data_IF_685081795396
#
_entry.id   IF_685081795396
#
_cell.length_a   1.000
_cell.length_b   1.000
_cell.length_c   1.000
_cell.angle_alpha   90.00
_cell.angle_beta   90.00
_cell.angle_gamma   90.00
#
_symmetry.space_group_name_H-M   'P 1'
#
loop_
_entity.id
_entity.type
_entity.pdbx_description
1 polymer ?
#
# COMPACT_ATOMS: atom_id res chain seq x y z
N UNK A 1 -14.15 20.93 -8.18
CA UNK A 1 -15.52 21.18 -7.46
C UNK A 1 -15.00 22.43 -6.60
N UNK A 2 -16.01 22.96 -6.46
CA UNK A 2 -15.91 24.56 -6.17
C UNK A 2 -17.16 24.68 -5.10
N UNK A 3 -17.26 25.07 -3.68
CA UNK A 3 -17.99 25.17 -2.60
C UNK A 3 -17.90 26.70 -2.67
N UNK A 4 -19.00 27.36 -2.27
CA UNK A 4 -19.59 29.12 -2.79
C UNK A 4 -20.41 29.33 -0.92
N UNK A 5 -20.06 30.44 -0.38
CA UNK A 5 -19.98 31.01 0.23
C UNK A 5 -21.01 32.40 -0.34
N UNK A 6 -22.26 33.12 0.09
CA UNK A 6 -22.95 34.51 -0.42
C UNK A 6 -21.66 35.49 0.04
N UNK A 7 -20.96 36.36 -0.84
CA UNK A 7 -19.98 36.63 -1.01
C UNK A 7 -18.56 36.74 -1.42
N UNK A 8 -18.55 35.79 -2.41
CA UNK A 8 -17.62 35.37 -3.44
C UNK A 8 -16.26 34.52 -2.77
N UNK A 9 -15.42 33.50 -3.74
CA UNK A 9 -14.73 33.07 -3.69
C UNK A 9 -14.54 31.56 -3.72
N UNK A 10 -13.36 30.88 -4.25
CA UNK A 10 -12.82 29.68 -4.74
C UNK A 10 -12.26 28.89 -3.69
N UNK A 11 -12.62 27.10 -3.46
CA UNK A 11 -11.99 26.78 -2.32
C UNK A 11 -10.66 25.73 -3.43
N UNK A 12 -9.35 26.55 -3.30
CA UNK A 12 -7.99 25.25 -3.28
C UNK A 12 -7.15 25.48 -2.37
N UNK A 13 -7.38 24.16 -1.14
CA UNK A 13 -6.09 25.25 -0.02
C UNK A 13 -5.52 23.41 0.08
N UNK A 14 -4.20 23.18 -0.59
CA UNK A 14 -3.57 22.14 -0.50
C UNK A 14 -3.20 21.78 0.80
N UNK A 15 -2.83 20.74 1.83
CA UNK A 15 -2.36 20.66 3.12
C UNK A 15 -0.93 21.16 3.37
N UNK A 16 -0.24 21.28 1.87
CA UNK A 16 1.38 21.37 2.39
C UNK A 16 1.30 22.92 1.22
N UNK A 17 0.81 23.80 2.05
CA UNK A 17 1.54 25.31 2.01
C UNK A 17 2.59 24.98 1.48
N UNK A 18 3.16 26.23 0.01
CA UNK A 18 4.16 26.60 -0.62
C UNK A 18 5.06 25.63 -1.79
N UNK A 19 4.78 24.69 -2.12
CA UNK A 19 5.77 24.26 -3.70
C UNK A 19 5.33 24.56 -4.79
N UNK A 20 3.83 24.26 -4.78
CA UNK A 20 3.40 23.70 -6.08
C UNK A 20 2.93 25.14 -7.24
N UNK A 21 2.50 26.57 -6.28
CA UNK A 21 2.59 27.76 -7.13
C UNK A 21 3.95 28.28 -7.79
N UNK A 22 5.34 27.89 -7.69
CA UNK A 22 6.54 28.44 -7.83
C UNK A 22 6.35 27.72 -9.77
N UNK A 23 5.66 26.80 -10.33
CA UNK A 23 6.08 25.97 -11.37
C UNK A 23 4.95 25.97 -12.33
N UNK A 24 4.15 27.34 -12.34
CA UNK A 24 3.16 28.20 -13.33
C UNK A 24 2.93 29.31 -12.85
N UNK A 25 3.74 30.09 -13.52
CA UNK A 25 3.49 31.34 -13.68
C UNK A 25 1.81 31.71 -14.40
N UNK A 26 1.42 32.47 -13.24
CA UNK A 26 0.24 33.46 -13.86
C UNK A 26 -0.10 34.27 -12.72
N UNK A 27 0.46 35.12 -12.28
CA UNK A 27 -0.53 36.32 -11.45
C UNK A 27 -1.81 36.04 -12.20
N UNK A 28 -2.99 36.59 -11.30
CA UNK A 28 -4.41 37.08 -11.29
C UNK A 28 -4.66 37.83 -9.96
N UNK A 29 -4.53 38.90 -9.94
CA UNK A 29 -4.90 39.53 -9.22
C UNK A 29 -6.60 39.71 -9.00
N UNK A 30 -7.20 39.14 -8.11
CA UNK A 30 -7.99 39.51 -7.51
C UNK A 30 -8.62 39.31 -6.30
N UNK A 31 -9.18 40.13 -5.42
CA UNK A 31 -9.39 40.26 -3.64
C UNK A 31 -9.53 39.12 -3.12
N UNK A 32 -9.13 38.09 -2.80
CA UNK A 32 -10.06 36.70 -2.71
C UNK A 32 -9.24 36.49 -1.17
N UNK A 33 -10.55 36.75 -0.49
CA UNK A 33 -10.30 36.22 1.37
C UNK A 33 -10.73 34.92 1.24
N UNK A 34 -9.46 34.07 1.48
CA UNK A 34 -9.75 32.94 1.79
C UNK A 34 -10.45 32.14 2.71
N UNK A 35 -11.47 31.48 2.72
CA UNK A 35 -11.99 30.92 3.85
C UNK A 35 -11.05 29.59 4.23
N UNK A 36 -10.93 29.38 5.84
CA UNK A 36 -10.07 28.90 6.24
C UNK A 36 -10.74 27.00 6.15
N UNK A 37 -9.67 26.38 5.62
CA UNK A 37 -10.26 24.81 4.79
C UNK A 37 -10.23 24.29 6.34
N UNK A 38 -11.40 24.62 7.33
CA UNK A 38 -11.00 23.23 8.98
C UNK A 38 -12.52 23.01 8.65
N UNK A 39 -12.81 22.22 9.41
CA UNK A 39 -13.83 21.28 9.96
C UNK A 39 -14.80 22.72 10.18
N UNK A 40 -14.61 23.48 11.11
CA UNK A 40 -15.78 24.70 11.39
C UNK A 40 -15.96 25.76 10.58
N UNK A 41 -15.35 25.30 9.19
CA UNK A 41 -16.16 26.43 8.08
C UNK A 41 -17.35 25.76 7.76
N UNK A 42 -17.41 24.57 7.40
CA UNK A 42 -18.24 23.41 6.76
C UNK A 42 -19.62 24.14 7.29
N UNK A 43 -19.73 24.23 8.30
CA UNK A 43 -21.13 25.12 8.51
C UNK A 43 -21.87 26.25 7.37
N UNK A 44 -20.72 26.86 6.67
CA UNK A 44 -20.94 27.93 6.19
C UNK A 44 -20.91 27.92 4.67
N UNK A 45 -20.62 26.51 4.12
CA UNK A 45 -21.16 25.71 3.23
C UNK A 45 -22.46 25.87 2.76
N UNK A 46 -23.18 26.54 1.73
CA UNK A 46 -24.53 26.55 1.24
C UNK A 46 -24.63 25.91 0.07
N UNK A 47 -23.45 26.10 -0.93
CA UNK A 47 -24.13 25.42 -2.01
C UNK A 47 -22.53 24.80 -2.88
N UNK A 48 -23.04 23.60 -3.71
CA UNK A 48 -21.75 23.12 -4.09
C UNK A 48 -22.00 22.76 -5.97
N UNK A 49 -20.43 23.16 -6.57
CA UNK A 49 -21.29 23.12 -7.64
C UNK A 49 -19.98 22.06 -8.22
N UNK A 50 -20.16 21.31 -9.43
CA UNK A 50 -18.83 20.89 -10.33
C UNK A 50 -18.38 22.37 -11.04
N UNK A 51 -17.29 22.54 -11.45
CA UNK A 51 -17.25 23.32 -12.53
C UNK A 51 -16.89 22.34 -13.65
N UNK A 52 -17.36 23.03 -14.49
CA UNK A 52 -17.48 22.73 -15.61
C UNK A 52 -16.01 22.67 -16.65
N UNK A 53 -15.44 23.89 -16.14
CA UNK A 53 -13.88 23.58 -16.64
C UNK A 53 -12.87 22.23 -16.35
N UNK A 54 -13.55 21.60 -15.33
CA UNK A 54 -12.64 20.50 -14.89
C UNK A 54 -12.58 19.42 -15.83
N UNK A 55 -12.02 19.86 -16.96
CA UNK A 55 -12.07 19.13 -18.72
C UNK A 55 -10.68 18.31 -18.56
N UNK A 56 -9.24 19.19 -17.38
CA UNK A 56 -8.33 18.74 -17.39
C UNK A 56 -8.42 16.71 -16.36
N UNK A 57 -9.31 16.67 -15.73
CA UNK A 57 -9.70 15.49 -15.75
C UNK A 57 -10.41 14.34 -16.21
N UNK A 58 -10.47 14.75 -17.30
CA UNK A 58 -11.57 14.00 -18.96
C UNK A 58 -10.26 13.14 -19.04
N UNK A 59 -10.79 11.62 -19.33
CA UNK A 59 -9.58 10.75 -19.83
C UNK A 59 -9.14 10.25 -18.69
N UNK A 60 -8.72 10.87 -17.23
CA UNK A 60 -8.12 10.54 -16.38
C UNK A 60 -8.51 9.46 -15.56
N UNK A 61 -8.10 8.20 -15.69
CA UNK A 61 -8.57 7.18 -14.56
C UNK A 61 -7.81 8.02 -13.21
N UNK A 62 -9.06 8.28 -11.96
CA UNK A 62 -8.15 8.40 -10.54
C UNK A 62 -8.15 7.34 -10.15
N UNK A 63 -7.26 6.79 -9.38
CA UNK A 63 -7.75 5.59 -8.25
C UNK A 63 -6.81 5.94 -6.85
N UNK A 64 -7.79 6.03 -6.12
CA UNK A 64 -7.05 6.25 -4.25
C UNK A 64 -6.71 5.17 -4.04
N UNK A 65 -5.63 4.75 -3.60
CA UNK A 65 -5.22 3.77 -2.49
C UNK A 65 -5.30 3.59 -1.08
N UNK A 66 -5.90 2.76 -0.57
CA UNK A 66 -6.27 2.73 0.81
C UNK A 66 -6.29 1.69 1.33
N UNK A 67 -6.01 1.20 2.22
CA UNK A 67 -5.65 0.07 3.35
C UNK A 67 -6.99 0.45 4.82
N UNK A 68 -7.60 1.58 4.66
CA UNK A 68 -8.28 1.90 5.46
C UNK A 68 -9.79 1.38 5.26
N UNK A 69 -10.93 0.67 5.80
CA UNK A 69 -12.36 0.37 5.74
C UNK A 69 -13.24 1.35 6.34
N UNK A 70 -12.77 2.12 6.71
CA UNK A 70 -13.87 3.20 7.84
C UNK A 70 -14.55 3.78 6.52
N UNK A 71 -16.02 4.31 6.99
CA UNK A 71 -16.93 4.47 6.02
C UNK A 71 -16.81 6.35 6.21
N UNK A 72 -17.36 7.33 5.75
CA UNK A 72 -17.44 8.47 5.78
C UNK A 72 -17.83 9.20 7.26
N UNK A 73 -18.46 8.62 7.31
CA UNK A 73 -19.56 8.94 8.41
C UNK A 73 -19.93 7.55 9.70
N UNK A 74 -20.66 7.82 10.76
CA UNK A 74 -21.84 7.28 11.64
C UNK A 74 -20.93 6.64 12.37
N UNK A 75 -21.18 5.13 12.87
CA UNK A 75 -20.38 5.03 14.18
C UNK A 75 -18.83 4.45 14.02
N UNK A 76 -18.40 3.91 12.83
CA UNK A 76 -17.50 3.12 12.22
C UNK A 76 -17.41 4.42 11.28
N UNK A 77 -17.04 5.80 11.52
CA UNK A 77 -16.87 7.24 10.61
C UNK A 77 -15.36 7.28 10.78
N UNK A 78 -15.13 8.09 9.44
CA UNK A 78 -13.18 8.81 10.26
C UNK A 78 -13.08 9.42 11.25
N UNK A 79 -14.48 10.35 11.67
CA UNK A 79 -14.22 11.30 13.12
C UNK A 79 -14.61 10.43 14.35
N UNK A 80 -15.38 9.37 14.22
CA UNK A 80 -15.44 8.55 15.62
C UNK A 80 -14.29 7.55 15.65
N UNK A 81 -13.61 7.09 14.44
CA UNK A 81 -12.10 6.39 14.70
C UNK A 81 -10.62 7.00 14.83
N UNK A 82 -11.08 8.42 14.21
CA UNK A 82 -9.72 8.89 14.20
C UNK A 82 -9.70 10.22 14.29
N UNK A 83 -10.91 10.87 15.07
CA UNK A 83 -11.23 12.45 15.41
C UNK A 83 -10.25 12.86 16.63
N UNK A 84 -10.25 11.73 17.46
CA UNK A 84 -9.77 12.24 18.79
C UNK A 84 -8.13 12.62 18.51
N UNK A 85 -7.40 11.33 18.08
CA UNK A 85 -6.06 11.51 18.17
C UNK A 85 -5.51 12.70 16.68
N UNK A 86 -6.63 13.29 16.32
CA UNK A 86 -6.28 14.29 15.46
C UNK A 86 -6.94 15.93 15.93
N UNK A 87 -7.02 15.70 17.33
CA UNK A 87 -7.39 17.03 18.19
C UNK A 87 -8.89 16.94 18.73
N UNK A 88 -10.27 16.32 17.48
CA UNK A 88 -11.62 16.68 17.76
C UNK A 88 -11.95 16.75 19.25
N UNK A 89 -12.93 17.38 19.71
CA UNK A 89 -13.37 17.28 21.23
C UNK A 89 -14.46 17.04 21.12
N UNK A 90 -15.04 17.05 20.23
CA UNK A 90 -16.80 16.42 20.11
C UNK A 90 -16.69 15.96 18.57
N UNK A 91 -16.76 14.52 18.59
CA UNK A 91 -16.77 13.49 17.10
C UNK A 91 -17.96 13.33 16.55
N UNK A 92 -19.14 13.73 17.74
CA UNK A 92 -20.24 13.34 17.20
C UNK A 92 -20.92 14.76 16.51
N UNK A 93 -20.44 15.82 16.96
CA UNK A 93 -20.66 17.10 15.74
C UNK A 93 -19.96 16.95 14.69
N UNK A 94 -18.80 17.16 15.00
CA UNK A 94 -17.86 16.21 13.67
C UNK A 94 -18.24 15.57 12.72
N UNK A 95 -18.64 14.34 13.17
CA UNK A 95 -19.60 13.39 11.54
C UNK A 95 -20.74 14.28 11.03
N UNK A 96 -21.68 15.04 12.49
CA UNK A 96 -22.98 15.69 11.60
C UNK A 96 -22.36 16.69 10.62
N UNK A 97 -20.71 17.17 11.03
CA UNK A 97 -21.19 18.33 10.06
C UNK A 97 -20.69 17.62 8.63
N UNK A 98 -19.95 16.52 8.74
CA UNK A 98 -19.25 15.80 7.58
C UNK A 98 -20.79 15.23 6.58
N UNK A 99 -21.55 14.30 7.57
CA UNK A 99 -22.87 13.93 7.24
C UNK A 99 -23.64 14.76 6.24
N UNK A 100 -23.58 15.79 6.51
CA UNK A 100 -24.13 17.23 5.87
C UNK A 100 -23.61 17.96 4.77
N UNK A 101 -22.72 17.68 4.70
CA UNK A 101 -21.56 17.92 3.73
C UNK A 101 -21.69 16.75 2.59
N UNK A 102 -21.68 15.50 2.86
CA UNK A 102 -21.65 14.54 2.00
C UNK A 102 -23.69 14.52 1.38
N UNK A 103 -24.18 14.79 2.18
CA UNK A 103 -25.87 15.10 1.62
C UNK A 103 -25.81 16.34 0.80
N UNK A 104 -24.80 17.45 0.93
CA UNK A 104 -25.36 18.32 -0.05
C UNK A 104 -24.64 18.09 -1.63
N UNK A 105 -23.84 17.07 -1.46
CA UNK A 105 -22.80 16.60 -2.32
C UNK A 105 -23.68 15.29 -3.54
N UNK A 106 -24.62 14.64 -2.82
CA UNK A 106 -25.26 13.79 -3.45
C UNK A 106 -26.02 14.27 -5.06
N UNK A 107 -26.90 15.36 -4.89
CA UNK A 107 -27.40 15.14 -6.09
C UNK A 107 -26.49 15.59 -7.06
N UNK A 108 -24.92 15.87 -7.08
CA UNK A 108 -24.06 16.15 -7.71
C UNK A 108 -23.04 14.69 -8.38
N UNK A 109 -24.11 13.54 -7.53
CA UNK A 109 -23.29 12.01 -7.88
C UNK A 109 -24.37 11.24 -8.06
N UNK A 110 -23.79 10.11 -8.94
CA UNK A 110 -24.80 9.18 -9.19
C UNK A 110 -24.76 7.89 -8.30
N UNK A 111 -24.97 8.60 -6.60
CA UNK A 111 -25.60 7.28 -5.68
C UNK A 111 -24.25 8.12 -4.20
N UNK A 112 -24.66 7.71 -2.99
CA UNK A 112 -24.18 7.91 -1.93
C UNK A 112 -22.89 6.87 -1.84
N UNK A 113 -21.40 7.24 -1.46
CA UNK A 113 -20.45 6.96 -1.42
C UNK A 113 -19.87 7.39 0.13
N UNK A 114 -21.11 8.12 0.85
CA UNK A 114 -20.45 8.35 2.56
C UNK A 114 -20.52 7.08 3.13
N UNK A 115 -21.36 6.01 2.37
CA UNK A 115 -20.70 4.37 3.61
C UNK A 115 -19.88 3.92 2.46
N UNK A 116 -19.08 3.91 1.27
CA UNK A 116 -18.60 3.45 0.69
C UNK A 116 -17.22 3.03 2.17
N UNK A 117 -16.47 1.73 1.96
CA UNK A 117 -15.50 1.09 2.55
C UNK A 117 -14.65 2.11 2.03
N UNK A 118 -13.67 2.63 2.65
CA UNK A 118 -12.29 3.96 2.76
C UNK A 118 -13.16 4.68 2.34
N UNK A 119 -14.01 5.54 2.30
CA UNK A 119 -14.19 6.85 1.89
C UNK A 119 -14.26 7.92 2.87
N UNK A 120 -13.70 7.36 4.37
CA UNK A 120 -13.24 7.75 5.38
C UNK A 120 -11.95 8.22 5.60
N UNK A 121 -11.43 7.56 4.77
CA UNK A 121 -9.81 7.67 4.56
C UNK A 121 -8.68 9.23 4.38
N UNK A 122 -8.00 9.08 5.20
CA UNK A 122 -7.19 10.56 5.12
C UNK A 122 -8.48 11.56 5.35
N UNK A 123 -9.17 11.57 6.39
CA UNK A 123 -10.35 12.76 6.81
C UNK A 123 -11.75 12.69 5.88
N UNK A 124 -11.55 11.98 4.79
CA UNK A 124 -12.58 12.34 3.83
C UNK A 124 -12.14 12.04 2.49
N UNK A 125 -10.98 12.15 2.14
CA UNK A 125 -10.29 12.38 0.84
C UNK A 125 -10.41 11.03 0.23
N UNK A 126 -10.67 10.22 0.58
CA UNK A 126 -11.62 8.86 -0.03
C UNK A 126 -12.91 8.92 -0.46
N UNK A 127 -13.78 9.90 0.22
CA UNK A 127 -15.29 10.24 -0.38
C UNK A 127 -15.08 11.37 -1.57
N UNK A 128 -14.02 11.90 -1.60
CA UNK A 128 -13.78 13.22 -2.40
C UNK A 128 -13.13 12.12 -3.59
N UNK A 129 -12.72 11.44 -3.52
CA UNK A 129 -12.25 10.64 -4.56
C UNK A 129 -13.17 10.08 -5.40
N UNK A 130 -14.29 9.59 -4.72
CA UNK A 130 -15.68 8.79 -5.14
C UNK A 130 -16.39 9.95 -5.92
N UNK A 131 -16.69 10.65 -5.51
CA UNK A 131 -17.10 12.14 -5.92
C UNK A 131 -16.61 12.80 -7.27
N UNK A 132 -15.52 12.80 -7.07
CA UNK A 132 -14.67 13.07 -8.61
C UNK A 132 -14.89 11.82 -9.86
N UNK A 133 -15.50 10.78 -9.03
CA UNK A 133 -15.47 9.55 -10.13
C UNK A 133 -14.56 8.60 -9.93
N UNK A 134 -13.83 8.80 -9.38
CA UNK A 134 -12.51 7.67 -9.08
C UNK A 134 -12.93 6.29 -8.30
N UNK A 135 -12.18 5.56 -8.27
CA UNK A 135 -12.59 4.54 -7.37
C UNK A 135 -11.30 4.38 -6.52
N UNK A 136 -11.81 3.83 -5.02
CA UNK A 136 -11.15 3.24 -4.18
C UNK A 136 -10.21 1.71 -4.13
N UNK A 137 -9.36 1.10 -4.43
CA UNK A 137 -8.78 -0.21 -3.77
C UNK A 137 -7.56 0.13 -3.47
N UNK A 138 -7.87 -1.36 -2.23
CA UNK A 138 -6.72 -1.61 -1.44
C UNK A 138 -5.49 -1.64 -1.81
N UNK A 139 -4.13 -1.10 -1.42
CA UNK A 139 -2.82 -0.29 -2.13
C UNK A 139 -2.32 -1.64 -2.60
N UNK A 140 -2.01 -2.49 -1.85
CA UNK A 140 -1.23 -3.89 -1.91
C UNK A 140 -1.98 -4.72 -3.57
N UNK A 141 -3.09 -4.84 -3.48
CA UNK A 141 -3.76 -5.33 -4.38
C UNK A 141 -3.99 -4.62 -5.93
N UNK A 142 -3.80 -3.30 -5.69
CA UNK A 142 -3.18 -2.49 -6.77
C UNK A 142 -1.74 -2.64 -7.36
N UNK A 143 -1.24 -2.81 -6.73
CA UNK A 143 0.32 -3.06 -6.35
C UNK A 143 1.08 -4.39 -7.17
N UNK A 144 -0.13 -5.77 -6.58
CA UNK A 144 0.17 -6.86 -7.36
C UNK A 144 -0.21 -6.81 -8.95
N UNK A 145 -1.39 -6.10 -8.87
CA UNK A 145 -2.02 -6.13 -10.55
C UNK A 145 -1.14 -5.14 -11.62
N UNK A 146 -0.55 -4.38 -10.76
CA UNK A 146 0.53 -3.26 -11.35
C UNK A 146 1.59 -3.87 -11.52
N UNK A 147 2.07 -5.05 -11.28
CA UNK A 147 3.77 -5.73 -11.46
C UNK A 147 3.12 -6.82 -12.12
N UNK A 148 1.64 -7.22 -12.41
CA UNK A 148 1.27 -8.21 -12.75
C UNK A 148 1.25 -9.69 -12.27
N UNK A 149 2.02 -9.85 -10.93
CA UNK A 149 1.93 -10.54 -10.08
C UNK A 149 1.21 -11.41 -9.84
N UNK A 150 0.00 -11.01 -10.16
CA UNK A 150 -1.71 -11.77 -10.23
C UNK A 150 -1.83 -12.82 -11.59
N UNK A 151 -1.41 -11.93 -12.41
CA UNK A 151 -1.56 -12.83 -13.87
C UNK A 151 0.04 -13.69 -14.11
N UNK A 152 0.70 -13.78 -13.90
CA UNK A 152 2.14 -13.78 -14.28
C UNK A 152 2.46 -15.13 -13.63
N UNK A 153 2.53 -16.06 -14.14
CA UNK A 153 3.34 -17.39 -13.52
C UNK A 153 4.68 -16.61 -12.68
N UNK A 154 5.20 -16.70 -11.56
CA UNK A 154 6.32 -16.62 -11.11
C UNK A 154 7.19 -17.48 -11.41
N UNK A 155 8.15 -17.25 -12.42
CA UNK A 155 8.96 -18.22 -12.79
C UNK A 155 10.21 -18.10 -11.92
N UNK A 156 10.14 -17.92 -10.37
CA UNK A 156 11.25 -17.55 -9.60
C UNK A 156 11.84 -19.08 -8.79
N UNK A 157 12.51 -19.13 -8.70
CA UNK A 157 13.04 -20.45 -7.72
C UNK A 157 12.40 -20.13 -6.41
N UNK A 158 13.00 -19.05 -5.90
CA UNK A 158 12.82 -18.09 -4.46
C UNK A 158 12.52 -16.52 -4.29
N UNK A 159 11.33 -16.80 -3.46
CA UNK A 159 10.83 -15.30 -2.94
C UNK A 159 11.00 -14.64 -1.59
N UNK A 160 12.03 -13.47 -1.50
CA UNK A 160 11.96 -12.84 -0.34
C UNK A 160 11.31 -11.69 -0.12
N UNK A 161 10.46 -11.63 0.58
CA UNK A 161 9.49 -10.55 0.47
C UNK A 161 10.51 -10.03 1.96
N UNK A 162 9.98 -8.56 2.09
CA UNK A 162 10.09 -7.62 3.12
C UNK A 162 9.87 -6.37 3.45
N UNK A 163 9.56 -6.26 5.08
CA UNK A 163 9.29 -4.85 5.42
C UNK A 163 9.84 -3.68 6.73
N UNK A 164 9.09 -3.23 7.32
CA UNK A 164 9.65 -2.21 8.39
C UNK A 164 9.86 -2.97 9.66
N UNK A 165 8.45 -3.81 9.54
CA UNK A 165 8.63 -4.85 10.91
C UNK A 165 7.08 -5.35 10.21
N UNK A 166 7.62 -6.85 10.68
CA UNK A 166 6.41 -7.88 10.18
C UNK A 166 5.65 -8.74 11.71
N UNK A 167 4.54 -8.39 11.94
CA UNK A 167 3.75 -8.69 13.08
C UNK A 167 2.13 -8.48 12.74
N UNK A 168 1.20 -9.44 13.27
CA UNK A 168 0.17 -9.80 13.49
C UNK A 168 -0.77 -8.88 12.09
N UNK A 169 -0.45 -7.37 11.94
CA UNK A 169 -1.00 -6.55 10.91
C UNK A 169 -0.43 -6.83 9.76
N UNK A 170 0.92 -7.67 9.58
CA UNK A 170 1.26 -7.93 8.59
C UNK A 170 0.24 -9.34 7.62
N UNK A 171 0.11 -9.90 8.24
CA UNK A 171 -1.28 -11.08 7.74
C UNK A 171 -2.34 -10.35 7.63
N UNK A 172 -2.49 -9.51 7.60
CA UNK A 172 -4.17 -8.58 7.48
C UNK A 172 -3.85 -7.88 6.06
N UNK A 173 -2.85 -8.81 5.26
CA UNK A 173 -2.62 -8.55 3.51
C UNK A 173 -1.78 -7.21 3.23
N UNK A 174 -1.13 -7.10 3.85
CA UNK A 174 0.32 -6.07 3.37
C UNK A 174 0.39 -6.87 2.41
N UNK A 175 1.70 -6.09 1.59
CA UNK A 175 2.48 -6.63 0.32
C UNK A 175 3.33 -8.02 0.73
N UNK A 176 3.65 -8.32 1.72
CA UNK A 176 4.60 -9.62 1.95
C UNK A 176 4.28 -11.02 1.81
N UNK A 177 2.65 -10.43 3.07
CA UNK A 177 1.54 -11.65 3.30
C UNK A 177 1.26 -12.26 1.72
N UNK A 178 0.93 -10.83 1.01
CA UNK A 178 0.10 -11.05 -0.68
C UNK A 178 1.61 -12.03 -1.65
N UNK A 179 2.06 -11.70 -1.43
CA UNK A 179 3.30 -12.03 -2.27
C UNK A 179 3.58 -13.57 -1.93
N UNK A 180 3.58 -13.68 -0.37
CA UNK A 180 3.82 -15.45 0.54
C UNK A 180 2.50 -16.05 -0.42
N UNK A 181 1.40 -15.48 -0.07
CA UNK A 181 0.21 -16.40 -0.80
C UNK A 181 0.05 -16.96 -2.16
N UNK A 182 0.85 -16.31 -2.99
CA UNK A 182 1.02 -16.02 -4.43
C UNK A 182 1.83 -16.97 -4.50
N UNK A 183 3.45 -16.88 -4.16
CA UNK A 183 4.12 -17.60 -4.23
C UNK A 183 3.74 -19.00 -3.69
N UNK A 184 2.87 -19.77 -2.52
CA UNK A 184 2.86 -20.68 -2.21
C UNK A 184 1.57 -21.31 -2.89
N UNK A 185 0.90 -20.70 -3.77
CA UNK A 185 0.26 -21.43 -4.60
C UNK A 185 0.98 -21.80 -5.57
N UNK A 186 1.86 -21.61 -6.25
CA UNK A 186 2.95 -21.82 -6.91
C UNK A 186 3.85 -22.95 -6.42
N UNK A 187 3.75 -23.18 -5.50
CA UNK A 187 5.03 -24.24 -4.83
C UNK A 187 6.19 -23.40 -4.90
N UNK A 188 6.34 -22.12 -5.23
CA UNK A 188 7.46 -21.55 -4.69
C UNK A 188 8.20 -21.40 -3.13
N UNK A 189 9.60 -21.72 -2.46
CA UNK A 189 9.69 -21.12 -1.24
C UNK A 189 9.54 -19.88 -1.00
N UNK A 190 9.41 -19.41 0.23
CA UNK A 190 9.16 -17.92 0.28
C UNK A 190 10.28 -17.41 1.87
N UNK A 191 10.84 -16.74 2.06
CA UNK A 191 11.46 -16.27 2.85
C UNK A 191 11.52 -14.62 3.38
N UNK A 192 10.85 -14.81 4.64
CA UNK A 192 10.50 -13.18 4.90
C UNK A 192 11.68 -12.71 5.55
N UNK A 193 12.28 -11.65 5.17
CA UNK A 193 13.26 -10.39 5.61
C UNK A 193 12.89 -9.27 5.98
N UNK A 194 12.82 -9.12 7.20
CA UNK A 194 12.44 -7.68 7.59
C UNK A 194 13.16 -7.20 8.81
N UNK A 195 13.09 -5.66 8.94
CA UNK A 195 14.03 -4.49 9.77
C UNK A 195 13.42 -5.81 11.42
N UNK A 196 12.18 -6.12 11.35
CA UNK A 196 12.06 -6.78 12.81
C UNK A 196 10.92 -7.71 12.23
N UNK A 197 11.12 -8.69 13.23
CA UNK A 197 9.69 -10.40 13.25
C UNK A 197 9.43 -10.47 14.25
N UNK A 198 8.13 -10.43 14.71
CA UNK A 198 7.50 -10.78 15.99
C UNK A 198 7.19 -12.61 15.45
N UNK A 199 7.48 -13.23 17.02
CA UNK A 199 7.46 -14.52 16.44
C UNK A 199 5.80 -15.60 16.83
N UNK A 200 5.51 -15.17 15.78
CA UNK A 200 4.00 -15.67 15.78
C UNK A 200 3.96 -17.25 15.13
N UNK A 201 3.13 -17.84 15.54
CA UNK A 201 2.46 -19.32 14.90
C UNK A 201 1.92 -19.18 13.24
N UNK A 202 1.52 -17.72 13.15
CA UNK A 202 0.38 -17.15 11.94
C UNK A 202 1.78 -17.26 11.10
N UNK A 203 2.43 -16.50 11.29
CA UNK A 203 3.92 -15.75 10.44
C UNK A 203 4.76 -17.28 9.92
N UNK A 204 5.22 -17.99 10.75
CA UNK A 204 5.55 -19.01 10.35
C UNK A 204 4.75 -20.40 9.89
N UNK A 205 3.81 -20.27 9.63
CA UNK A 205 2.49 -20.98 8.51
C UNK A 205 2.90 -20.35 6.92
N UNK A 206 2.79 -18.91 7.54
CA UNK A 206 3.11 -18.28 5.58
C UNK A 206 4.31 -18.00 5.11
N UNK A 207 5.04 -18.33 5.78
CA UNK A 207 6.67 -18.11 5.02
C UNK A 207 7.29 -19.59 5.65
N UNK A 208 8.32 -19.79 4.60
CA UNK A 208 9.26 -20.99 5.01
C UNK A 208 10.65 -20.63 5.98
N UNK A 209 10.41 -19.49 5.94
CA UNK A 209 11.97 -19.08 7.04
C UNK A 209 11.27 -17.58 7.31
N UNK A 210 11.58 -16.78 8.45
CA UNK A 210 11.33 -15.47 8.77
C UNK A 210 12.72 -14.93 9.65
N UNK A 211 13.15 -13.85 9.22
CA UNK A 211 14.34 -13.37 9.43
C UNK A 211 14.67 -11.92 9.70
N UNK A 212 14.76 -11.19 11.02
CA UNK A 212 15.07 -10.14 11.23
C UNK A 212 16.56 -9.50 10.95
N UNK A 213 16.69 -8.08 10.17
CA UNK A 213 17.89 -7.71 9.29
C UNK A 213 18.46 -7.30 10.60
N UNK A 214 18.63 -7.36 12.04
CA UNK A 214 19.13 -6.50 13.12
C UNK A 214 19.68 -8.00 13.74
N UNK A 215 20.95 -8.14 13.63
CA UNK A 215 22.46 -8.58 14.21
C UNK A 215 22.28 -8.51 16.03
N UNK A 216 22.14 -7.78 16.42
CA UNK A 216 22.07 -7.59 17.99
C UNK A 216 20.68 -6.57 18.28
N UNK A 217 20.68 -6.25 19.41
CA UNK A 217 19.77 -4.96 20.09
C UNK A 217 20.76 -3.81 19.59
N UNK A 218 19.92 -2.84 19.11
CA UNK A 218 20.16 -1.40 18.70
C UNK A 218 18.77 -0.49 19.27
N UNK A 219 18.99 0.94 18.91
CA UNK A 219 17.84 1.85 18.82
C UNK A 219 16.93 1.88 17.44
N UNK A 220 16.09 2.08 17.78
CA UNK A 220 15.11 2.34 16.20
C UNK A 220 16.21 3.05 15.35
N UNK A 221 16.27 4.38 16.09
CA UNK A 221 17.41 5.38 15.13
C UNK A 221 18.49 4.77 14.63
N UNK A 222 19.72 3.87 15.04
CA UNK A 222 20.66 3.18 14.43
C UNK A 222 20.11 2.21 13.55
N UNK A 223 18.83 1.69 13.91
CA UNK A 223 18.35 0.50 12.67
C UNK A 223 17.74 1.07 11.53
N UNK A 224 17.19 2.15 11.48
CA UNK A 224 16.82 2.80 10.18
C UNK A 224 17.52 3.33 9.66
N UNK A 225 18.31 3.83 10.71
CA UNK A 225 19.86 5.06 9.67
C UNK A 225 20.68 3.62 8.71
N UNK A 226 20.96 2.75 9.41
CA UNK A 226 21.86 1.81 8.95
C UNK A 226 20.94 0.65 8.06
N UNK A 227 19.74 0.64 8.08
CA UNK A 227 18.85 -0.23 7.68
C UNK A 227 19.46 -1.16 5.92
N UNK A 228 19.74 -0.32 5.25
CA UNK A 228 20.19 -1.10 3.55
C UNK A 228 21.68 -1.70 4.34
N UNK A 229 22.49 -1.04 4.81
CA UNK A 229 23.60 -1.88 5.07
C UNK A 229 23.75 -3.42 6.10
N UNK A 230 22.39 -3.03 7.28
CA UNK A 230 21.80 -4.26 7.47
C UNK A 230 21.13 -5.58 7.11
N UNK A 231 20.49 -4.71 5.77
CA UNK A 231 19.99 -5.69 4.65
C UNK A 231 20.73 -6.32 3.70
N UNK A 232 21.77 -5.86 3.48
CA UNK A 232 22.86 -6.37 2.02
C UNK A 232 23.44 -7.58 3.33
N UNK A 233 23.88 -7.21 4.81
CA UNK A 233 24.85 -8.59 5.36
C UNK A 233 23.76 -9.61 5.86
N UNK A 234 22.85 -8.88 5.90
CA UNK A 234 21.48 -9.95 6.34
C UNK A 234 20.82 -11.44 5.03
N UNK A 235 20.51 -10.28 3.99
CA UNK A 235 20.14 -10.81 2.25
C UNK A 235 21.73 -12.07 2.26
N UNK A 236 22.67 -11.28 2.36
CA UNK A 236 24.34 -12.16 1.67
C UNK A 236 23.99 -13.25 2.47
N UNK A 237 23.98 -13.19 3.90
CA UNK A 237 24.12 -14.66 4.49
C UNK A 237 23.20 -15.68 4.09
N UNK A 238 22.12 -14.99 4.15
CA UNK A 238 20.45 -15.78 3.49
C UNK A 238 21.22 -16.62 2.38
N UNK A 239 21.45 -15.33 1.24
CA UNK A 239 21.70 -16.43 0.07
C UNK A 239 23.15 -17.10 -0.13
N UNK A 240 23.86 -16.98 0.76
CA UNK A 240 25.00 -17.56 1.09
C UNK A 240 24.74 -19.13 1.42
N UNK A 241 23.92 -19.40 2.57
CA UNK A 241 23.36 -20.50 3.21
C UNK A 241 22.76 -21.14 2.46
N UNK A 242 21.71 -20.69 1.55
CA UNK A 242 20.78 -21.30 0.30
C UNK A 242 21.47 -22.25 -0.36
N UNK A 243 22.56 -21.09 -1.11
CA UNK A 243 23.34 -21.65 -2.27
C UNK A 243 24.22 -23.13 -1.38
N UNK A 244 24.74 -22.91 0.03
CA UNK A 244 25.90 -23.98 0.29
C UNK A 244 24.66 -25.09 0.48
N UNK A 245 23.22 -24.89 0.79
CA UNK A 245 22.44 -25.71 1.41
C UNK A 245 22.24 -26.91 -0.13
N UNK A 246 21.53 -25.61 -1.15
CA UNK A 246 21.19 -26.12 -2.06
C UNK A 246 22.64 -27.33 -2.81
N UNK A 247 23.97 -26.87 -3.18
CA UNK A 247 24.82 -27.69 -3.71
C UNK A 247 24.88 -29.35 -2.95
N UNK A 248 24.51 -29.21 -1.55
CA UNK A 248 24.66 -30.50 -0.62
C UNK A 248 23.34 -31.38 -1.24
N UNK A 249 22.42 -31.11 -1.33
CA UNK A 249 21.26 -31.73 -2.17
C UNK A 249 21.92 -32.24 -3.92
N UNK A 250 22.63 -31.53 -4.31
CA UNK A 250 22.94 -31.69 -5.70
C UNK A 250 24.05 -32.85 -5.83
N UNK A 251 25.29 -32.38 -4.77
CA UNK A 251 26.37 -33.82 -4.58
C UNK A 251 25.74 -34.86 -4.49
N UNK A 252 24.51 -34.88 -3.41
CA UNK A 252 23.90 -36.39 -2.41
C UNK A 252 22.86 -36.82 -3.99
N UNK A 253 22.41 -35.78 -4.73
CA UNK A 253 21.24 -36.59 -5.99
C UNK A 253 22.14 -37.08 -7.15
N UNK A 254 23.69 -36.33 -7.33
CA UNK A 254 24.68 -36.88 -8.04
C UNK A 254 25.40 -38.59 -7.67
N UNK A 255 25.53 -38.31 -5.85
CA UNK A 255 25.53 -39.87 -5.63
C UNK A 255 24.88 -40.83 -5.40
N UNK A 256 23.22 -40.23 -5.38
CA UNK A 256 22.20 -41.37 -5.40
C UNK A 256 22.09 -42.38 -6.87
N UNK A 257 22.18 -40.65 -8.28
CA UNK A 257 22.13 -41.15 -9.00
C UNK A 257 23.38 -42.43 -9.78
N UNK A 258 24.61 -41.85 -9.62
CA UNK A 258 25.61 -42.84 -9.17
C UNK A 258 25.93 -44.74 -8.81
N UNK A 259 25.18 -44.27 -7.77
CA UNK A 259 24.58 -45.18 -6.85
C UNK A 259 23.59 -46.37 -7.78
N UNK A 260 22.90 -45.73 -8.75
CA UNK A 260 22.32 -46.30 -9.58
C UNK A 260 22.35 -46.47 -10.66
N UNK A 261 23.66 -45.98 -11.28
CA UNK A 261 24.12 -46.30 -12.83
C UNK A 261 25.15 -47.50 -12.65
N UNK A 262 25.64 -47.91 -11.69
CA UNK A 262 26.23 -49.02 -11.69
C UNK A 262 25.38 -50.57 -12.08
N UNK A 263 24.33 -50.45 -12.32
CA UNK A 263 23.47 -51.77 -13.06
C UNK A 263 22.59 -50.94 -14.25
N UNK A 264 23.13 -50.52 -15.55
CA UNK A 264 22.42 -51.08 -16.63
C UNK A 264 22.21 -49.47 -17.75
N UNK A 265 23.14 -49.78 -19.25
CA UNK A 265 22.16 -48.89 -19.49
C UNK A 265 23.22 -47.80 -20.37
N UNK A 266 24.25 -47.72 -21.09
CA UNK A 266 24.25 -46.31 -22.12
C UNK A 266 23.42 -46.01 -22.88
N UNK A 267 23.60 -44.57 -23.16
CA UNK A 267 22.63 -43.32 -24.12
C UNK A 267 21.45 -42.85 -23.01
N UNK A 268 21.60 -41.63 -23.26
CA UNK A 268 21.16 -40.27 -23.38
C UNK A 268 21.42 -38.69 -22.73
N UNK A 269 21.48 -38.43 -23.99
CA UNK A 269 21.75 -36.60 -23.26
C UNK A 269 21.41 -35.67 -22.37
N UNK A 270 22.36 -34.88 -21.86
CA UNK A 270 22.15 -34.15 -20.74
C UNK A 270 21.06 -32.77 -21.64
N UNK A 271 19.85 -32.12 -20.57
CA UNK A 271 19.14 -31.06 -21.31
C UNK A 271 20.47 -30.14 -20.38
N UNK A 272 20.49 -29.21 -21.32
CA UNK A 272 21.17 -27.94 -21.33
C UNK A 272 20.38 -26.70 -20.69
N UNK A 273 20.63 -25.11 -20.05
CA UNK A 273 21.00 -24.27 -19.95
C UNK A 273 19.82 -24.01 -18.54
N UNK A 274 20.72 -23.74 -17.48
CA UNK A 274 20.54 -22.60 -16.76
C UNK A 274 20.85 -21.34 -17.15
N UNK A 275 20.14 -20.56 -16.98
CA UNK A 275 20.02 -18.62 -17.61
C UNK A 275 19.43 -17.71 -16.40
N UNK A 276 20.25 -17.00 -16.28
CA UNK A 276 19.43 -15.42 -15.48
C UNK A 276 18.75 -15.31 -14.21
N UNK A 277 19.72 -15.56 -13.16
CA UNK A 277 18.90 -14.88 -11.98
C UNK A 277 18.94 -13.24 -12.34
N UNK A 278 17.71 -13.23 -12.86
CA UNK A 278 17.26 -11.23 -12.07
C UNK A 278 17.35 -11.08 -10.88
N UNK A 279 18.09 -10.24 -10.33
CA UNK A 279 17.56 -9.80 -8.70
C UNK A 279 16.80 -8.38 -9.24
N UNK A 280 15.71 -8.59 -8.68
CA UNK A 280 14.25 -7.35 -8.46
C UNK A 280 13.95 -7.04 -7.23
#
# INVERSE_FOLDING_TARGET
MSVGCQGSHTIFSDSEGNRAERAYGRQVHHHAHHVKDVLETLPNVRAIARRDEAKWLAGIRLIGLTDVASPLTGANGTSQIFGAQKGLKDLDAADRLVSNLAKQLLPLMSGDYSSVEGAGAAGGLGFAVRVLGGLLQPGADFILDALQLNHSAMNFDWVIPGEGRSDGQTLLGKGPALIASLAKRQGIPVTLLSGAVDHSAALSRLFDGCFSIQSAPVTLEHAVRNAGALLEVAACNLATLFAKASQIRCERGEDRMAKHVDEGDCDRVPPSNLTDHTVV
#
